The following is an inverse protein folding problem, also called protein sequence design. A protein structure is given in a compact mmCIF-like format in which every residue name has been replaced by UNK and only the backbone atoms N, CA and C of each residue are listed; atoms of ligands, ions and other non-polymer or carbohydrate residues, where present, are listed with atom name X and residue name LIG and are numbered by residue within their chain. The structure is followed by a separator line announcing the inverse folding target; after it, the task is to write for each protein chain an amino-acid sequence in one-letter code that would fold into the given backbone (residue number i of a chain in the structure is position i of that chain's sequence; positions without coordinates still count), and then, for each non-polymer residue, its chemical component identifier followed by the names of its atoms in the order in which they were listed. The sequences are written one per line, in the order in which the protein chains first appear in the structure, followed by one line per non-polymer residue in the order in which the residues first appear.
data_IF_164955680274
#
_entry.id   IF_164955680274
#
_cell.length_a   1.000
_cell.length_b   1.000
_cell.length_c   1.000
_cell.angle_alpha   90.00
_cell.angle_beta   90.00
_cell.angle_gamma   90.00
#
_symmetry.space_group_name_H-M   'P 1'
#
loop_
_entity.id
_entity.type
_entity.pdbx_description
1 polymer ?
#
# COMPACT_ATOMS: atom_id res chain seq x y z
N UNK A 1 6.54 -12.21 -22.43
CA UNK A 1 5.12 -11.94 -22.90
C UNK A 1 4.77 -10.43 -22.10
N UNK A 2 4.21 -9.69 -22.70
CA UNK A 2 3.84 -8.38 -21.82
C UNK A 2 2.72 -8.74 -21.39
N UNK A 3 2.39 -8.26 -20.01
CA UNK A 3 1.04 -8.20 -19.41
C UNK A 3 0.06 -7.49 -19.96
N UNK A 4 -1.30 -8.09 -20.81
CA UNK A 4 -2.46 -7.72 -21.16
C UNK A 4 -3.40 -8.03 -19.72
N UNK A 5 -4.61 -6.59 -20.07
CA UNK A 5 -5.14 -6.45 -19.50
C UNK A 5 -6.51 -7.68 -19.13
N UNK A 6 -6.49 -8.20 -20.09
CA UNK A 6 -6.88 -9.77 -20.32
C UNK A 6 -6.27 -10.93 -19.28
N UNK A 7 -4.49 -10.78 -18.81
CA UNK A 7 -4.43 -11.89 -18.04
C UNK A 7 -4.57 -11.59 -16.70
N UNK A 8 -5.42 -9.92 -16.15
CA UNK A 8 -6.01 -9.40 -15.04
C UNK A 8 -7.41 -10.00 -15.20
N UNK A 9 -7.90 -10.01 -15.90
CA UNK A 9 -9.30 -10.68 -15.65
C UNK A 9 -9.29 -11.93 -15.79
N UNK A 10 -8.40 -13.05 -15.94
CA UNK A 10 -8.56 -14.49 -16.36
C UNK A 10 -8.23 -15.55 -14.86
N UNK A 11 -7.08 -14.68 -14.41
CA UNK A 11 -6.67 -15.03 -13.11
C UNK A 11 -6.99 -14.90 -12.21
N UNK A 12 -8.65 -14.05 -11.62
CA UNK A 12 -8.49 -13.65 -10.62
C UNK A 12 -7.74 -12.95 -9.88
N UNK A 13 -7.03 -12.36 -10.81
CA UNK A 13 -6.13 -11.29 -10.08
C UNK A 13 -6.29 -9.99 -9.52
N UNK A 14 -7.54 -9.91 -10.84
CA UNK A 14 -8.26 -8.20 -10.06
C UNK A 14 -9.09 -8.59 -8.71
N UNK A 15 -9.87 -9.15 -8.32
CA UNK A 15 -10.39 -9.97 -7.53
C UNK A 15 -9.22 -9.75 -5.94
N UNK A 16 -7.82 -9.83 -6.24
CA UNK A 16 -6.70 -10.25 -5.32
C UNK A 16 -6.14 -8.98 -4.84
N UNK A 17 -6.03 -8.16 -6.10
CA UNK A 17 -5.98 -6.77 -6.19
C UNK A 17 -6.62 -5.40 -5.22
N UNK A 18 -8.16 -5.73 -5.36
CA UNK A 18 -8.79 -5.16 -4.94
C UNK A 18 -9.26 -5.71 -3.10
N UNK A 19 -8.41 -6.76 -3.06
CA UNK A 19 -8.60 -7.18 -1.29
C UNK A 19 -7.07 -6.71 -0.79
N UNK A 20 -6.04 -6.52 -1.86
CA UNK A 20 -4.83 -6.00 -1.62
C UNK A 20 -4.88 -4.74 -1.19
N UNK A 21 -5.85 -3.55 -1.85
CA UNK A 21 -5.70 -2.29 -1.22
C UNK A 21 -6.68 -1.76 -0.46
N UNK A 22 -7.60 -2.84 -0.45
CA UNK A 22 -8.89 -2.31 0.81
C UNK A 22 -7.92 -2.81 2.29
N UNK A 23 -7.05 -4.19 2.25
CA UNK A 23 -6.63 -3.82 3.51
C UNK A 23 -5.35 -3.11 3.59
N UNK A 24 -4.48 -2.39 2.68
CA UNK A 24 -3.52 -1.37 2.65
C UNK A 24 -4.65 -0.04 3.65
N UNK A 25 -5.30 0.38 2.83
CA UNK A 25 -6.36 1.40 3.20
C UNK A 25 -6.88 1.13 4.21
N UNK A 26 -7.19 0.16 5.03
CA UNK A 26 -7.66 -0.27 6.62
C UNK A 26 -6.62 -0.14 7.46
N UNK A 27 -5.03 -0.84 6.84
CA UNK A 27 -3.85 -0.14 7.96
C UNK A 27 -3.93 1.54 7.50
N UNK A 28 -3.77 2.08 6.96
CA UNK A 28 -3.22 3.56 6.86
C UNK A 28 -4.30 4.49 7.41
N UNK A 29 -5.55 3.59 7.70
CA UNK A 29 -6.51 4.28 8.74
C UNK A 29 -6.51 3.62 9.86
N UNK A 30 -5.78 3.08 10.45
CA UNK A 30 -5.59 2.66 12.21
C UNK A 30 -3.83 2.55 12.11
N UNK A 31 -3.22 3.42 11.21
CA UNK A 31 -1.96 3.91 11.72
C UNK A 31 -2.04 5.41 11.48
N UNK A 32 -2.15 5.45 13.30
CA UNK A 32 -2.24 7.30 13.32
C UNK A 32 -0.90 7.99 13.03
N UNK A 33 -1.60 9.34 12.53
CA UNK A 33 -0.95 10.36 11.78
C UNK A 33 0.74 9.86 12.44
N UNK A 34 1.70 9.25 11.77
CA UNK A 34 3.23 9.18 12.36
C UNK A 34 4.08 10.59 12.23
N UNK A 35 3.69 11.03 13.30
CA UNK A 35 4.56 12.47 13.87
C UNK A 35 5.49 12.37 14.04
N UNK A 36 6.85 12.22 12.80
CA UNK A 36 8.04 11.89 13.59
C UNK A 36 8.37 13.75 14.02
N UNK A 37 8.78 13.43 15.52
CA UNK A 37 9.41 14.92 15.73
C UNK A 37 11.19 14.22 14.93
N UNK A 38 11.56 15.45 13.92
CA UNK A 38 12.97 15.90 14.48
C UNK A 38 14.09 16.42 15.56
N UNK A 39 14.12 15.51 16.31
CA UNK A 39 14.81 16.14 17.14
C UNK A 39 16.00 16.05 16.21
N UNK A 40 16.91 17.51 16.47
CA UNK A 40 17.91 17.86 15.95
C UNK A 40 18.98 18.06 17.34
N UNK A 41 19.20 16.45 17.78
CA UNK A 41 20.52 16.32 18.94
C UNK A 41 21.74 16.11 18.41
N UNK A 42 22.82 16.71 17.89
CA UNK A 42 23.75 16.52 17.78
C UNK A 42 24.56 16.83 16.24
N UNK A 43 25.07 18.39 16.25
CA UNK A 43 26.26 18.79 15.74
C UNK A 43 26.42 19.51 16.33
N UNK A 44 27.49 19.78 17.88
CA UNK A 44 28.53 20.63 18.50
C UNK A 44 29.33 20.05 18.52
#
# INVERSE_FOLDING_TARGET
MPLTDDDFLKDSKLELYNEVIESLQAQEHNDDDINYQFDLEDEK
#
